data_IF_886313259649
#
_entry.id   IF_886313259649
#
_cell.length_a   1.000
_cell.length_b   1.000
_cell.length_c   1.000
_cell.angle_alpha   90.00
_cell.angle_beta   90.00
_cell.angle_gamma   90.00
#
_symmetry.space_group_name_H-M   'P 1'
#
loop_
_entity.id
_entity.type
_entity.pdbx_description
1 polymer ?
#
# COMPACT_ATOMS: atom_id res chain seq x y z
N UNK A 1 -24.99 -1.79 13.00
CA UNK A 1 -24.49 -0.08 13.12
C UNK A 1 -23.46 -0.39 12.76
N UNK A 2 -23.65 0.52 11.33
CA UNK A 2 -22.07 0.67 10.42
C UNK A 2 -20.63 1.01 11.39
N UNK A 3 -19.72 0.65 10.86
CA UNK A 3 -18.47 1.43 11.85
C UNK A 3 -18.31 3.08 11.34
N UNK A 4 -17.60 3.59 12.12
CA UNK A 4 -17.55 5.22 11.83
C UNK A 4 -16.79 4.75 10.12
N UNK A 5 -17.39 5.92 9.76
CA UNK A 5 -16.91 6.12 8.07
C UNK A 5 -16.63 7.40 8.05
N UNK A 6 -15.11 8.14 7.51
CA UNK A 6 -15.14 9.60 6.98
C UNK A 6 -15.83 9.33 5.38
N UNK A 7 -16.43 10.27 5.12
CA UNK A 7 -17.09 10.95 4.07
C UNK A 7 -16.26 11.38 3.31
N UNK A 8 -16.69 11.15 1.91
CA UNK A 8 -15.85 12.33 1.12
C UNK A 8 -15.51 13.44 1.13
N UNK A 9 -15.84 14.41 2.05
CA UNK A 9 -15.71 15.87 2.57
C UNK A 9 -14.47 15.72 3.65
N UNK A 10 -15.20 14.64 4.48
CA UNK A 10 -14.12 14.52 5.89
C UNK A 10 -13.46 14.31 6.03
N UNK A 11 -12.73 13.48 4.46
CA UNK A 11 -11.22 12.79 4.25
C UNK A 11 -10.73 13.58 3.26
N UNK A 12 -11.48 14.25 2.16
CA UNK A 12 -10.56 15.76 1.74
C UNK A 12 -10.07 16.29 2.94
N UNK A 13 -11.08 17.23 3.66
CA UNK A 13 -10.28 17.82 4.39
C UNK A 13 -8.94 17.98 5.49
N UNK A 14 -9.11 15.99 6.10
CA UNK A 14 -8.13 15.62 6.60
C UNK A 14 -6.96 16.00 5.45
N UNK A 15 -7.04 15.45 4.23
CA UNK A 15 -5.89 15.42 3.11
C UNK A 15 -5.34 16.83 3.19
N UNK A 16 -6.68 17.89 3.40
CA UNK A 16 -5.81 19.09 3.28
C UNK A 16 -5.28 19.71 3.86
N UNK A 17 -6.13 19.22 5.27
CA UNK A 17 -4.74 19.67 6.64
C UNK A 17 -3.46 19.15 6.57
N UNK A 18 -3.06 17.64 5.84
CA UNK A 18 -2.27 16.95 5.98
C UNK A 18 -1.22 17.62 4.99
N UNK A 19 -1.78 18.43 3.76
CA UNK A 19 -1.31 19.38 2.66
C UNK A 19 -0.58 20.52 3.16
N UNK A 20 -2.00 21.39 4.11
CA UNK A 20 -1.44 22.73 5.22
C UNK A 20 -0.28 22.51 5.81
N UNK A 21 0.16 21.13 6.47
CA UNK A 21 1.25 21.26 7.47
C UNK A 21 2.50 20.41 6.04
N UNK A 22 2.61 20.45 5.50
CA UNK A 22 3.38 20.28 4.28
C UNK A 22 3.73 18.79 3.85
N UNK A 23 2.83 18.03 4.25
CA UNK A 23 3.12 16.77 3.73
C UNK A 23 2.16 16.29 2.27
N UNK A 24 2.36 15.29 1.90
CA UNK A 24 2.07 14.64 0.48
C UNK A 24 0.70 13.73 0.95
N UNK A 25 -0.32 13.58 0.99
CA UNK A 25 -0.86 12.29 1.44
C UNK A 25 -1.07 11.13 0.05
N UNK A 26 -0.63 10.36 0.69
CA UNK A 26 -1.17 9.08 -0.05
C UNK A 26 -2.30 8.01 -0.18
N UNK A 27 -3.14 8.08 -1.06
CA UNK A 27 -4.57 8.03 -0.91
C UNK A 27 -4.50 6.40 -1.59
N UNK A 28 -4.97 4.92 -0.87
CA UNK A 28 -4.96 3.70 -1.13
C UNK A 28 -6.32 3.06 -1.12
N UNK A 29 -6.59 2.05 -2.63
CA UNK A 29 -7.52 1.23 -2.07
C UNK A 29 -6.92 -0.11 -2.79
N UNK A 30 -6.38 -0.86 -1.48
CA UNK A 30 -6.17 -1.94 -1.58
C UNK A 30 -6.87 -3.38 -1.83
N UNK A 31 -6.10 -3.37 -3.43
CA UNK A 31 -6.45 -4.81 -4.10
C UNK A 31 -5.65 -5.44 -5.24
N UNK A 32 -5.91 -6.55 -5.59
CA UNK A 32 -6.93 -7.28 -5.36
C UNK A 32 -6.92 -8.30 -4.34
N UNK A 33 -6.33 -8.08 -3.66
CA UNK A 33 -6.06 -9.18 -2.06
C UNK A 33 -7.37 -8.00 -0.89
N UNK A 34 -7.13 -8.15 0.04
CA UNK A 34 -8.05 -7.78 1.12
C UNK A 34 -9.05 -7.12 0.70
N UNK A 35 -9.90 -7.31 0.05
CA UNK A 35 -10.90 -7.14 -0.99
C UNK A 35 -12.44 -7.57 -0.36
N UNK A 36 -12.38 -8.00 1.06
CA UNK A 36 -13.68 -8.41 1.60
C UNK A 36 -14.90 -7.93 1.71
N UNK A 37 -14.30 -6.38 2.03
CA UNK A 37 -15.14 -5.48 2.01
C UNK A 37 -16.18 -5.03 0.77
N UNK A 38 -15.29 -5.13 -0.32
CA UNK A 38 -15.29 -4.78 -1.89
C UNK A 38 -16.60 -6.23 -2.40
N UNK A 39 -15.98 -7.29 -1.74
CA UNK A 39 -17.18 -8.26 -2.19
C UNK A 39 -18.69 -8.35 -1.39
N UNK A 40 -18.51 -7.90 -0.22
CA UNK A 40 -19.75 -7.63 0.33
C UNK A 40 -20.33 -6.87 0.36
N UNK A 41 -19.90 -5.47 0.00
CA UNK A 41 -20.39 -3.94 -0.88
C UNK A 41 -21.20 -5.13 -2.38
N UNK A 42 -20.41 -5.07 -3.21
CA UNK A 42 -21.05 -5.91 -4.50
C UNK A 42 -22.37 -6.46 -4.25
N UNK A 43 -21.94 -7.80 -3.41
CA UNK A 43 -22.99 -8.53 -3.41
C UNK A 43 -24.58 -7.94 -2.63
N UNK A 44 -24.56 -7.24 -1.59
CA UNK A 44 -25.66 -6.71 -0.81
C UNK A 44 -25.88 -5.53 -1.34
N UNK A 45 -25.15 -4.89 -2.37
CA UNK A 45 -26.26 -3.71 -3.35
C UNK A 45 -25.94 -4.00 -4.17
N UNK A 46 -26.32 -5.44 -5.16
CA UNK A 46 -26.43 -5.55 -6.55
C UNK A 46 -27.44 -5.18 -7.42
N UNK A 47 -28.28 -5.25 -6.60
CA UNK A 47 -29.56 -4.89 -7.63
C UNK A 47 -29.56 -2.85 -7.89
N UNK A 48 -28.71 -2.14 -6.47
CA UNK A 48 -28.16 -0.59 -7.00
C UNK A 48 -27.02 -0.55 -8.34
N UNK A 49 -26.37 -1.57 -7.90
CA UNK A 49 -25.10 -1.68 -9.34
C UNK A 49 -25.67 -2.01 -10.76
N UNK A 50 -26.71 -2.65 -10.89
CA UNK A 50 -27.23 -3.07 -11.84
C UNK A 50 -27.81 -2.07 -12.50
N UNK A 51 -28.34 -1.03 -12.03
CA UNK A 51 -28.92 0.59 -12.52
C UNK A 51 -27.89 1.12 -12.93
N UNK A 52 -26.89 1.11 -12.54
CA UNK A 52 -25.38 1.72 -13.38
C UNK A 52 -25.31 1.28 -14.98
N UNK A 53 -25.15 2.50 -15.84
CA UNK A 53 -24.61 2.15 -16.99
C UNK A 53 -23.69 1.14 -17.26
N UNK A 54 -23.95 -0.13 -17.90
CA UNK A 54 -23.03 -1.19 -18.03
C UNK A 54 -22.66 -1.95 -16.97
N UNK A 55 -23.17 -1.83 -15.73
CA UNK A 55 -23.47 -3.27 -15.04
C UNK A 55 -24.51 -3.15 -14.56
N UNK A 56 -25.93 -3.88 -15.50
CA UNK A 56 -26.96 -4.42 -15.40
C UNK A 56 -26.61 -5.85 -15.85
N UNK A 57 -25.81 -6.46 -15.82
CA UNK A 57 -25.64 -7.74 -16.41
C UNK A 57 -24.61 -8.20 -15.54
N UNK A 58 -24.19 -7.51 -14.14
CA UNK A 58 -23.42 -8.21 -13.08
C UNK A 58 -23.84 -9.24 -12.61
N UNK A 59 -23.39 -10.11 -12.06
CA UNK A 59 -23.46 -11.52 -11.38
C UNK A 59 -23.36 -10.97 -9.67
N UNK A 60 -24.62 -11.42 -8.90
CA UNK A 60 -24.21 -11.47 -7.99
C UNK A 60 -22.97 -11.34 -7.03
N UNK A 61 -22.14 -12.38 -7.14
CA UNK A 61 -20.36 -12.78 -6.77
C UNK A 61 -20.02 -12.35 -7.71
N UNK A 62 -19.99 -11.32 -8.72
CA UNK A 62 -19.75 -10.95 -10.08
C UNK A 62 -17.86 -10.57 -10.15
N UNK A 63 -17.42 -9.70 -8.96
CA UNK A 63 -16.49 -9.80 -8.84
C UNK A 63 -15.00 -10.48 -8.20
N UNK A 64 -16.08 -11.39 -7.21
CA UNK A 64 -15.02 -12.17 -6.38
C UNK A 64 -14.28 -13.31 -6.83
N UNK A 65 -13.34 -13.74 -6.63
CA UNK A 65 -12.33 -14.58 -6.83
C UNK A 65 -13.20 -16.11 -6.51
N UNK A 66 -12.85 -17.02 -7.14
CA UNK A 66 -13.94 -18.72 -7.13
C UNK A 66 -12.91 -19.27 -5.60
N UNK A 67 -11.45 -18.19 -5.12
CA UNK A 67 -10.92 -19.19 -4.17
C UNK A 67 -11.28 -18.19 -3.01
N UNK A 68 -11.48 -17.23 -2.73
CA UNK A 68 -11.48 -16.62 -1.72
C UNK A 68 -12.83 -15.40 -1.79
N UNK A 69 -13.31 -15.20 -0.72
CA UNK A 69 -13.66 -14.20 -0.34
C UNK A 69 -13.01 -12.84 -0.13
N UNK A 70 -11.74 -12.59 0.43
CA UNK A 70 -10.98 -11.54 0.68
C UNK A 70 -10.32 -11.31 -0.89
N UNK A 71 -10.79 -11.86 -2.14
CA UNK A 71 -9.62 -12.05 -2.55
C UNK A 71 -10.68 -11.18 -4.17
N UNK A 72 -10.53 -10.70 -4.88
CA UNK A 72 -10.83 -10.06 -6.15
C UNK A 72 -11.09 -11.26 -7.10
N UNK A 73 -11.24 -11.41 -8.51
CA UNK A 73 -11.29 -11.72 -9.21
C UNK A 73 -10.04 -11.58 -10.46
N UNK A 74 -8.94 -11.83 -10.92
CA UNK A 74 -8.21 -11.26 -12.13
C UNK A 74 -8.57 -12.31 -12.69
N UNK A 75 -8.67 -13.15 -13.42
CA UNK A 75 -9.22 -13.88 -14.35
C UNK A 75 -10.77 -13.60 -15.27
N UNK A 76 -10.85 -14.34 -16.35
CA UNK A 76 -12.45 -14.75 -17.02
C UNK A 76 -13.30 -13.83 -16.43
N UNK A 77 -14.45 -13.51 -16.96
CA UNK A 77 -15.46 -12.62 -16.78
C UNK A 77 -15.48 -12.14 -15.67
N UNK A 78 -15.59 -12.73 -14.27
CA UNK A 78 -15.01 -12.17 -12.81
C UNK A 78 -13.79 -11.38 -13.10
N UNK A 79 -12.90 -11.47 -13.42
CA UNK A 79 -12.21 -10.44 -13.92
C UNK A 79 -12.07 -9.24 -13.86
N UNK A 80 -12.74 -9.33 -15.21
CA UNK A 80 -13.52 -7.84 -15.77
C UNK A 80 -14.54 -7.51 -15.34
N UNK A 81 -15.40 -8.12 -14.63
CA UNK A 81 -15.87 -7.17 -13.79
C UNK A 81 -15.42 -6.81 -12.79
N UNK A 82 -14.58 -7.26 -11.73
CA UNK A 82 -13.83 -6.70 -10.84
C UNK A 82 -12.63 -4.96 -11.39
N UNK A 83 -12.79 -5.53 -12.62
CA UNK A 83 -11.18 -4.59 -13.12
C UNK A 83 -11.91 -3.06 -13.52
N UNK A 84 -13.35 -3.69 -13.81
CA UNK A 84 -14.47 -2.49 -14.19
C UNK A 84 -15.05 -1.85 -13.12
N UNK A 85 -15.33 -2.59 -11.93
CA UNK A 85 -15.91 -2.19 -10.77
C UNK A 85 -15.02 -1.09 -10.30
N UNK A 86 -13.63 -1.78 -10.21
CA UNK A 86 -12.50 -0.41 -9.45
C UNK A 86 -12.19 0.34 -10.24
N UNK A 87 -12.72 0.44 -11.39
CA UNK A 87 -11.75 1.42 -12.71
C UNK A 87 -13.25 2.59 -11.80
N UNK A 88 -14.35 2.33 -12.18
CA UNK A 88 -15.32 2.95 -12.23
C UNK A 88 -14.94 3.97 -10.57
N UNK A 89 -14.70 3.10 -9.43
CA UNK A 89 -14.34 3.92 -8.22
C UNK A 89 -13.38 4.67 -8.32
N UNK A 90 -12.50 4.07 -8.63
CA UNK A 90 -11.27 5.31 -9.13
C UNK A 90 -11.83 6.54 -10.18
N UNK A 91 -12.72 6.29 -11.30
CA UNK A 91 -13.14 7.32 -11.91
C UNK A 91 -13.49 8.63 -10.89
N UNK A 92 -14.46 8.04 -9.99
CA UNK A 92 -15.22 9.20 -8.75
C UNK A 92 -14.22 9.78 -7.98
N UNK A 93 -13.25 9.13 -7.42
CA UNK A 93 -12.09 9.51 -6.98
C UNK A 93 -11.31 10.20 -7.22
N UNK A 94 -10.99 10.35 -8.42
CA UNK A 94 -9.52 10.54 -9.65
C UNK A 94 -10.40 11.78 -9.90
N UNK A 95 -11.83 12.27 -10.17
CA UNK A 95 -12.55 13.16 -11.01
C UNK A 95 -11.76 14.50 -10.83
N UNK A 96 -11.77 15.16 -12.39
CA UNK A 96 -10.64 16.21 -12.11
C UNK A 96 -11.64 17.49 -11.92
N UNK A 97 -12.90 17.57 -11.61
CA UNK A 97 -13.20 18.62 -11.11
C UNK A 97 -13.74 18.34 -9.91
N UNK A 98 -13.96 17.60 -9.28
CA UNK A 98 -14.00 17.11 -7.81
C UNK A 98 -13.23 15.99 -7.29
N UNK A 99 -11.59 15.93 -7.16
CA UNK A 99 -11.28 14.67 -6.68
C UNK A 99 -11.26 14.82 -5.28
N UNK A 100 -11.69 13.74 -4.56
CA UNK A 100 -11.75 12.91 -3.23
C UNK A 100 -10.22 12.33 -3.30
N UNK A 101 -9.18 12.20 -4.08
CA UNK A 101 -7.88 11.88 -3.82
C UNK A 101 -6.70 13.24 -4.43
N UNK A 102 -6.13 14.28 -2.94
CA UNK A 102 -5.84 15.16 -3.64
C UNK A 102 -4.68 15.33 -3.39
N UNK A 103 -3.85 13.93 -3.24
CA UNK A 103 -2.26 14.37 -2.92
C UNK A 103 -1.74 13.39 -4.60
N UNK A 104 -0.42 13.58 -5.01
CA UNK A 104 -0.05 13.56 -5.91
C UNK A 104 0.34 12.25 -6.88
N UNK A 105 -0.18 11.37 -5.54
CA UNK A 105 0.07 9.83 -5.37
C UNK A 105 -0.56 8.76 -5.12
N UNK A 106 -1.08 7.86 -5.71
CA UNK A 106 -2.01 6.83 -5.18
C UNK A 106 -1.46 5.60 -5.44
N UNK A 107 -1.95 5.24 -4.10
CA UNK A 107 -1.33 3.67 -3.94
C UNK A 107 -2.92 2.22 -4.68
N UNK A 108 -2.56 1.77 -5.44
CA UNK A 108 -3.17 0.27 -5.87
C UNK A 108 -3.22 -0.86 -5.26
N UNK A 109 -2.35 -0.78 -3.68
CA UNK A 109 -2.45 -2.12 -2.84
C UNK A 109 -1.23 -3.19 -3.86
N UNK A 110 -1.95 -4.04 -4.32
CA UNK A 110 -1.37 -5.63 -4.92
C UNK A 110 -0.82 -6.70 -3.90
N UNK A 111 -0.73 -6.13 -2.86
CA UNK A 111 0.02 -7.41 -1.74
C UNK A 111 -0.74 -8.47 -1.42
N UNK A 112 -0.25 -9.40 -0.98
CA UNK A 112 -1.00 -10.78 -0.30
C UNK A 112 -2.19 -11.34 -1.62
N UNK A 113 -1.74 -11.19 -3.00
CA UNK A 113 -2.72 -12.43 -3.44
C UNK A 113 -2.34 -13.78 -3.83
N UNK A 114 -2.75 -14.13 -2.50
CA UNK A 114 -2.31 -15.78 -2.04
C UNK A 114 -2.70 -17.05 -2.30
N UNK A 115 -1.65 -17.67 -2.95
CA UNK A 115 -2.16 -19.02 -3.83
C UNK A 115 -2.54 -18.66 -5.09
N UNK A 116 -1.99 -17.84 -5.85
CA UNK A 116 -2.27 -17.64 -7.05
C UNK A 116 -1.76 -18.68 -7.82
N UNK A 117 -2.84 -19.27 -9.00
CA UNK A 117 -2.90 -20.57 -9.84
C UNK A 117 -1.95 -19.79 -11.13
N UNK A 118 -1.93 -20.78 -12.34
CA UNK A 118 -1.17 -20.11 -12.75
C UNK A 118 -2.12 -19.88 -14.11
N UNK A 119 -3.44 -19.90 -13.86
CA UNK A 119 -4.09 -19.01 -14.92
C UNK A 119 -4.80 -17.96 -14.56
N UNK A 120 -4.39 -17.55 -13.37
CA UNK A 120 -4.27 -16.04 -13.08
C UNK A 120 -2.96 -14.92 -13.01
N UNK A 121 -1.90 -15.43 -13.36
CA UNK A 121 -0.42 -14.71 -13.34
C UNK A 121 -0.79 -13.50 -14.55
N UNK A 122 -1.37 -13.98 -15.81
CA UNK A 122 -1.42 -12.61 -17.06
C UNK A 122 -2.79 -11.72 -16.29
N UNK A 123 -3.84 -12.43 -16.19
CA UNK A 123 -4.74 -11.59 -15.28
C UNK A 123 -4.34 -10.80 -14.08
N UNK A 124 -3.38 -10.92 -13.04
CA UNK A 124 -2.74 -9.98 -11.92
C UNK A 124 -1.63 -8.89 -12.86
N UNK A 125 -0.58 -9.52 -14.31
CA UNK A 125 0.19 -8.33 -14.41
C UNK A 125 -0.86 -7.50 -15.55
N UNK A 126 -2.04 -8.01 -15.69
CA UNK A 126 -3.23 -6.93 -17.04
C UNK A 126 -3.78 -5.76 -15.59
N UNK A 127 -4.43 -6.68 -14.43
CA UNK A 127 -4.73 -5.98 -13.51
C UNK A 127 -3.77 -4.45 -12.76
N UNK A 128 -2.74 -5.04 -12.44
CA UNK A 128 -1.79 -4.15 -12.77
C UNK A 128 -1.64 -3.28 -13.27
N UNK A 129 -1.35 -3.32 -14.64
CA UNK A 129 -1.35 -2.41 -15.55
C UNK A 129 -2.29 -1.62 -15.75
N UNK A 130 -3.85 -1.72 -15.91
CA UNK A 130 -4.46 -1.25 -15.82
C UNK A 130 -5.08 -0.23 -15.18
N UNK A 131 -4.77 -0.38 -13.66
CA UNK A 131 -5.15 0.36 -12.33
C UNK A 131 -4.07 1.38 -12.74
N UNK A 132 -2.82 1.12 -12.87
CA UNK A 132 -1.58 1.90 -13.27
C UNK A 132 -2.45 3.09 -14.66
N UNK A 133 -2.53 2.29 -15.65
CA UNK A 133 -3.17 3.63 -16.61
C UNK A 133 -4.02 4.05 -16.20
N UNK A 134 -5.21 3.57 -15.51
CA UNK A 134 -6.06 4.45 -15.10
C UNK A 134 -6.12 5.61 -13.74
N UNK A 135 -4.91 5.50 -12.93
CA UNK A 135 -4.45 6.10 -12.40
C UNK A 135 -3.65 7.48 -12.80
N UNK A 136 -2.46 7.26 -14.00
CA UNK A 136 -1.64 8.10 -14.62
C UNK A 136 -2.61 8.94 -15.36
N UNK A 137 -3.59 8.21 -15.90
CA UNK A 137 -4.69 8.96 -16.69
C UNK A 137 -5.29 10.49 -15.38
N UNK A 138 -5.00 10.12 -14.67
CA UNK A 138 -6.00 11.46 -13.86
C UNK A 138 -4.23 12.29 -13.00
N UNK A 139 -3.04 12.01 -14.74
CA UNK A 139 -1.98 13.01 -14.10
C UNK A 139 -1.32 12.17 -12.56
N UNK A 140 -1.72 11.26 -11.74
CA UNK A 140 -0.79 11.14 -10.54
C UNK A 140 0.15 9.97 -11.19
N UNK A 141 0.46 9.89 -10.20
CA UNK A 141 1.93 8.56 -9.84
C UNK A 141 1.08 7.65 -9.26
N UNK A 142 1.75 6.67 -9.71
CA UNK A 142 1.17 5.32 -8.97
C UNK A 142 2.43 4.64 -8.04
N UNK A 143 1.59 4.07 -6.54
CA UNK A 143 2.59 3.20 -6.03
C UNK A 143 1.77 2.03 -5.89
N UNK A 144 2.51 0.92 -5.94
CA UNK A 144 2.12 -0.25 -5.28
C UNK A 144 3.03 -1.11 -4.04
N UNK A 145 2.16 -1.98 -3.32
CA UNK A 145 3.46 -2.23 -2.39
C UNK A 145 4.37 -3.71 -3.31
N UNK A 146 5.28 -4.12 -3.20
CA UNK A 146 6.06 -5.37 -3.54
C UNK A 146 5.35 -6.61 -3.42
N UNK A 147 5.51 -7.09 -4.79
CA UNK A 147 4.98 -8.12 -5.14
C UNK A 147 5.22 -8.97 -6.68
N UNK A 148 6.33 -8.16 -6.89
CA UNK A 148 6.70 -8.62 -8.42
C UNK A 148 7.37 -9.49 -8.58
N UNK A 149 8.06 -9.95 -7.21
CA UNK A 149 8.89 -11.53 -7.36
C UNK A 149 7.70 -12.31 -7.98
N UNK A 150 6.68 -12.97 -7.09
CA UNK A 150 5.71 -13.60 -7.49
C UNK A 150 5.19 -14.06 -8.92
N UNK A 151 4.67 -12.53 -9.29
CA UNK A 151 4.09 -12.51 -10.44
C UNK A 151 4.71 -12.32 -12.14
N UNK A 152 6.10 -11.91 -11.55
CA UNK A 152 7.27 -11.78 -12.60
C UNK A 152 8.23 -12.08 -12.86
N UNK A 153 9.06 -12.40 -11.97
CA UNK A 153 10.47 -12.80 -11.44
C UNK A 153 10.42 -14.68 -11.63
N UNK A 154 9.79 -14.91 -10.73
CA UNK A 154 9.40 -16.26 -10.46
C UNK A 154 8.55 -16.99 -11.65
N UNK A 155 8.41 -16.34 -13.19
CA UNK A 155 7.47 -16.88 -14.39
C UNK A 155 9.14 -16.55 -14.98
N UNK A 156 9.74 -15.60 -14.72
CA UNK A 156 10.33 -14.99 -16.06
C UNK A 156 10.13 -14.24 -17.18
N UNK A 157 9.13 -13.90 -16.55
CA UNK A 157 8.46 -12.31 -16.87
C UNK A 157 9.50 -11.00 -16.72
N UNK A 158 9.39 -10.48 -18.00
CA UNK A 158 10.33 -8.90 -17.66
C UNK A 158 9.18 -7.93 -17.15
N UNK A 159 9.75 -7.08 -16.27
CA UNK A 159 9.20 -5.94 -15.26
C UNK A 159 9.52 -4.56 -16.16
N UNK A 160 9.87 -4.50 -17.12
CA UNK A 160 10.28 -3.39 -17.69
C UNK A 160 9.52 -2.06 -18.11
N UNK A 161 7.96 -3.33 -18.22
CA UNK A 161 7.34 -2.23 -18.84
C UNK A 161 6.33 -1.03 -17.36
N UNK A 162 6.46 -1.65 -16.54
CA UNK A 162 6.10 -1.53 -14.72
C UNK A 162 7.02 -0.77 -14.07
N UNK A 163 7.92 -0.21 -14.88
CA UNK A 163 9.12 0.85 -14.25
C UNK A 163 8.54 1.97 -14.08
N UNK A 164 7.09 2.61 -14.35
CA UNK A 164 6.46 4.18 -14.17
C UNK A 164 5.81 4.03 -12.74
N UNK A 165 5.94 2.60 -12.08
CA UNK A 165 5.25 2.51 -10.80
C UNK A 165 5.99 2.20 -9.19
N UNK A 166 5.65 3.60 -8.35
CA UNK A 166 6.60 3.00 -7.62
C UNK A 166 6.47 1.68 -6.39
N UNK A 167 7.36 1.18 -5.61
CA UNK A 167 6.96 0.17 -5.14
C UNK A 167 7.33 0.34 -3.37
N UNK A 168 6.77 0.21 -2.73
CA UNK A 168 6.46 0.17 -1.34
C UNK A 168 7.32 -1.26 -1.26
N UNK A 169 8.39 -1.03 -0.74
CA UNK A 169 9.37 -2.71 -0.36
C UNK A 169 8.74 -3.08 1.17
N UNK A 170 8.21 -4.13 1.31
CA UNK A 170 8.01 -4.55 2.42
C UNK A 170 8.23 -6.00 3.01
N UNK A 171 8.57 -7.12 1.76
CA UNK A 171 9.14 -8.28 2.75
C UNK A 171 9.68 -8.30 1.07
N UNK A 172 10.95 -9.49 1.95
CA UNK A 172 11.22 -10.47 0.52
C UNK A 172 11.24 -11.84 -0.03
N UNK A 173 9.61 -12.22 0.72
CA UNK A 173 9.06 -13.11 0.30
C UNK A 173 8.42 -12.71 -1.11
N UNK A 174 7.93 -11.25 -1.08
CA UNK A 174 6.93 -10.99 -2.34
C UNK A 174 7.91 -10.01 -3.43
N UNK A 175 9.19 -9.38 -2.65
CA UNK A 175 10.02 -8.57 -3.64
C UNK A 175 11.47 -8.71 -3.37
N UNK A 176 12.14 -8.05 -3.72
CA UNK A 176 13.64 -7.70 -4.44
C UNK A 176 14.06 -6.26 -3.92
N UNK A 177 14.30 -5.76 -3.36
CA UNK A 177 14.27 -4.08 -3.49
C UNK A 177 15.94 -4.00 -3.88
N UNK A 178 16.93 -4.19 -3.81
CA UNK A 178 18.36 -4.09 -4.82
C UNK A 178 17.65 -4.78 -6.09
N UNK A 179 17.27 -5.82 -6.59
CA UNK A 179 16.61 -5.94 -8.26
C UNK A 179 16.19 -4.61 -8.43
N UNK A 180 14.65 -4.40 -7.39
CA UNK A 180 13.90 -3.74 -8.46
C UNK A 180 14.26 -2.50 -8.29
N UNK A 181 15.35 -1.57 -7.77
CA UNK A 181 16.48 -0.50 -7.98
C UNK A 181 17.36 -0.64 -9.01
N UNK A 182 17.72 -1.90 -8.80
CA UNK A 182 18.79 -1.97 -10.20
C UNK A 182 18.08 -1.73 -11.34
N UNK A 183 16.76 -2.42 -11.68
CA UNK A 183 15.77 -2.40 -12.64
C UNK A 183 15.26 -0.94 -13.10
N UNK A 184 15.47 0.01 -12.50
CA UNK A 184 15.35 1.76 -12.51
C UNK A 184 13.14 1.75 -11.40
N UNK A 185 13.30 1.23 -11.34
CA UNK A 185 11.68 1.15 -10.40
C UNK A 185 12.69 2.01 -8.86
N UNK A 186 11.59 3.45 -8.93
CA UNK A 186 11.37 4.09 -7.52
C UNK A 186 10.70 3.17 -6.57
N UNK A 187 11.80 3.24 -5.25
CA UNK A 187 11.26 2.27 -4.28
C UNK A 187 11.50 2.91 -2.70
N UNK A 188 10.29 2.85 -2.15
CA UNK A 188 10.33 3.14 -0.17
C UNK A 188 10.98 2.07 0.54
N UNK A 189 11.12 2.09 1.06
CA UNK A 189 12.01 1.12 2.50
C UNK A 189 10.85 1.00 3.22
N UNK A 190 9.97 -0.11 3.37
CA UNK A 190 8.61 -0.42 4.28
C UNK A 190 9.07 -1.71 5.13
N UNK A 191 10.30 -2.29 4.90
CA UNK A 191 10.86 -3.94 5.30
C UNK A 191 9.83 -4.37 6.87
N UNK A 192 8.88 -4.87 6.64
CA UNK A 192 8.44 -5.31 8.02
C UNK A 192 8.94 -5.61 8.86
N UNK A 193 10.22 -6.42 8.95
CA UNK A 193 11.07 -6.41 9.71
C UNK A 193 11.46 -5.57 10.93
N UNK A 194 11.64 -4.58 10.37
CA UNK A 194 12.27 -2.90 10.85
C UNK A 194 10.93 -2.28 11.28
N UNK A 195 10.48 -1.95 10.20
CA UNK A 195 9.39 -0.97 10.15
C UNK A 195 7.82 -0.90 10.26
N UNK A 196 7.48 -2.71 10.87
CA UNK A 196 6.08 -2.78 10.93
C UNK A 196 6.11 -2.38 12.52
N UNK A 197 4.84 -1.94 13.13
CA UNK A 197 3.85 -2.12 14.38
C UNK A 197 3.12 -2.86 13.90
N UNK A 198 2.93 -3.74 14.36
CA UNK A 198 1.78 -4.71 14.35
C UNK A 198 1.11 -4.74 15.76
N UNK A 199 -0.36 -4.21 16.39
CA UNK A 199 -0.77 -4.11 17.37
C UNK A 199 -0.76 -5.28 17.67
N UNK A 200 -0.66 -6.56 19.28
CA UNK A 200 -0.89 -7.61 19.48
C UNK A 200 -0.05 -8.57 18.88
N UNK A 201 1.28 -8.69 17.89
CA UNK A 201 1.76 -9.61 17.58
C UNK A 201 2.88 -9.91 18.26
N UNK A 202 3.31 -10.20 19.13
CA UNK A 202 4.27 -10.47 19.97
C UNK A 202 5.64 -9.61 19.96
N UNK A 203 6.64 -10.49 19.12
CA UNK A 203 8.09 -9.30 19.05
C UNK A 203 7.83 -7.98 17.86
N UNK A 204 6.34 -7.78 17.07
CA UNK A 204 6.03 -6.78 15.87
C UNK A 204 5.06 -6.13 16.81
N UNK A 205 4.84 -6.06 17.89
CA UNK A 205 3.28 -5.09 18.46
C UNK A 205 3.87 -3.51 18.21
N UNK A 206 5.70 -3.33 19.10
CA UNK A 206 6.20 -2.20 18.44
C UNK A 206 7.59 -1.83 17.66
N UNK A 207 7.65 -1.34 17.18
CA UNK A 207 8.65 -1.18 16.41
C UNK A 207 9.99 -0.95 17.37
N UNK A 208 10.99 -1.17 16.98
CA UNK A 208 11.83 -1.32 18.10
C UNK A 208 12.95 0.22 17.87
N UNK A 209 12.29 1.46 18.40
CA UNK A 209 12.88 2.48 17.88
C UNK A 209 14.04 3.00 18.10
N UNK A 210 14.77 2.70 19.23
CA UNK A 210 16.10 2.40 19.79
C UNK A 210 17.22 1.38 18.73
N UNK A 211 16.56 0.49 18.63
CA UNK A 211 17.12 -0.10 17.18
C UNK A 211 17.37 0.36 15.26
N UNK A 212 16.02 1.07 15.57
CA UNK A 212 16.29 2.04 14.28
C UNK A 212 16.94 3.39 14.29
N UNK A 213 17.27 3.62 15.87
CA UNK A 213 17.98 4.94 15.81
C UNK A 213 19.51 4.54 15.76
N UNK A 214 19.91 3.60 16.18
CA UNK A 214 21.25 3.26 17.09
C UNK A 214 21.87 2.39 15.38
N UNK A 215 21.01 1.60 14.73
CA UNK A 215 21.42 0.34 13.90
C UNK A 215 21.30 0.48 12.50
N UNK A 216 20.08 1.17 12.10
CA UNK A 216 18.93 1.20 11.03
C UNK A 216 19.34 2.40 10.10
N UNK A 217 19.08 1.99 8.98
CA UNK A 217 19.81 3.68 7.79
C UNK A 217 18.60 2.93 6.43
N UNK A 218 18.13 3.92 5.98
CA UNK A 218 17.19 3.95 4.73
C UNK A 218 17.46 3.07 3.50
N UNK A 219 18.99 2.34 3.47
CA UNK A 219 19.07 1.26 2.30
C UNK A 219 19.30 -0.11 3.03
N UNK A 220 18.91 -0.13 4.53
CA UNK A 220 18.99 -1.38 5.23
C UNK A 220 17.97 -2.32 5.17
N UNK A 221 17.48 -3.35 4.38
CA UNK A 221 16.32 -4.18 3.77
C UNK A 221 17.10 -5.51 4.45
N UNK A 222 15.97 -6.86 5.54
CA UNK A 222 16.54 -7.66 6.25
C UNK A 222 16.57 -8.72 4.95
N UNK A 223 17.14 -9.03 4.41
CA UNK A 223 17.93 -10.02 3.74
C UNK A 223 18.04 -10.06 1.92
N UNK A 224 17.27 -8.78 1.21
CA UNK A 224 17.22 -8.46 -0.10
C UNK A 224 18.68 -8.50 -0.94
N UNK A 225 19.73 -8.18 -0.29
CA UNK A 225 20.69 -7.69 -0.68
C UNK A 225 20.82 -5.80 -0.73
N UNK A 226 21.97 -5.11 -1.07
CA UNK A 226 22.19 -3.98 -0.62
C UNK A 226 21.37 -3.14 -1.77
N UNK A 227 20.68 -2.27 -1.07
CA UNK A 227 20.81 -1.02 -1.73
C UNK A 227 22.25 -0.02 -1.53
N UNK A 228 22.31 0.32 -2.46
CA UNK A 228 23.38 1.45 -2.58
C UNK A 228 23.05 2.73 -1.79
N UNK A 229 23.81 3.35 -0.77
CA UNK A 229 23.65 4.93 0.23
C UNK A 229 23.45 6.07 -1.11
N UNK A 230 22.66 6.73 -1.22
CA UNK A 230 22.74 7.44 -2.21
C UNK A 230 21.77 7.20 -3.94
N UNK A 231 21.54 5.83 -3.47
CA UNK A 231 20.76 5.40 -4.81
C UNK A 231 19.42 6.44 -5.32
N UNK A 232 19.71 6.97 -6.48
CA UNK A 232 18.65 7.64 -7.09
C UNK A 232 17.08 6.73 -6.93
N UNK A 233 16.65 5.88 -7.02
CA UNK A 233 15.65 5.08 -7.25
C UNK A 233 15.49 5.07 -5.78
N UNK A 234 16.07 5.11 -4.67
CA UNK A 234 15.41 4.97 -3.52
C UNK A 234 14.87 5.89 -2.83
N UNK A 235 13.60 6.43 -2.65
CA UNK A 235 12.75 7.54 -2.37
C UNK A 235 13.03 7.95 -0.98
N UNK A 236 13.37 6.95 0.13
CA UNK A 236 13.22 6.77 1.13
C UNK A 236 12.61 5.90 2.60
N UNK A 237 11.80 6.22 3.18
CA UNK A 237 11.32 5.00 3.77
C UNK A 237 9.85 5.24 4.45
N UNK A 238 9.23 4.50 4.82
CA UNK A 238 7.81 4.31 5.41
C UNK A 238 7.76 3.47 6.40
N UNK A 239 7.26 3.87 7.93
CA UNK A 239 6.64 3.22 8.17
C UNK A 239 5.34 2.91 8.10
N UNK A 240 4.73 1.74 8.90
CA UNK A 240 3.45 1.04 9.18
C UNK A 240 2.69 0.64 10.73
N UNK A 241 1.55 1.36 11.05
CA UNK A 241 0.87 0.86 11.77
C UNK A 241 -0.14 -0.12 11.63
N UNK A 242 -0.19 -1.48 11.69
CA UNK A 242 -1.45 -2.62 12.13
C UNK A 242 -2.20 -2.56 12.56
N UNK A 243 -3.80 -2.68 12.53
CA UNK A 243 -4.39 -2.89 13.66
C UNK A 243 -5.35 -4.41 13.71
N UNK A 244 -4.64 -5.33 13.13
CA UNK A 244 -4.96 -6.60 12.81
C UNK A 244 -5.45 -7.53 14.05
N UNK A 245 -5.14 -7.31 15.13
CA UNK A 245 -5.45 -7.77 16.32
C UNK A 245 -5.72 -6.89 17.33
N UNK A 246 -6.79 -6.14 16.58
CA UNK A 246 -8.03 -4.99 17.74
C UNK A 246 -8.20 -5.47 19.05
N UNK A 247 -8.56 -6.44 19.64
CA UNK A 247 -9.25 -6.85 20.98
C UNK A 247 -7.97 -7.01 21.86
N UNK A 248 -6.86 -6.46 21.69
CA UNK A 248 -5.59 -6.83 22.55
C UNK A 248 -5.34 -5.86 23.74
N UNK A 249 -6.50 -4.72 23.90
CA UNK A 249 -6.69 -3.70 24.98
C UNK A 249 -5.68 -2.21 24.52
N UNK A 250 -4.82 -2.47 23.43
CA UNK A 250 -4.42 -1.33 22.61
C UNK A 250 -5.32 -0.17 22.64
N UNK A 251 -5.31 0.63 22.97
CA UNK A 251 -5.99 2.06 23.24
C UNK A 251 -5.33 3.18 21.84
N UNK A 252 -6.48 3.79 21.46
CA UNK A 252 -6.31 5.08 20.07
C UNK A 252 -4.88 5.59 20.91
N UNK A 253 -4.87 6.06 21.65
CA UNK A 253 -3.85 6.91 22.18
C UNK A 253 -2.55 6.19 22.23
N UNK A 254 -2.61 4.74 22.67
CA UNK A 254 -1.48 3.86 22.62
C UNK A 254 -0.85 4.15 21.26
N UNK A 255 -1.64 3.86 20.55
CA UNK A 255 -1.58 3.65 19.19
C UNK A 255 -0.76 5.12 18.53
N UNK A 256 -1.29 5.97 18.61
CA UNK A 256 -1.32 7.54 18.63
C UNK A 256 0.68 7.64 18.96
N UNK A 257 0.72 7.17 20.51
CA UNK A 257 2.40 7.79 21.16
C UNK A 257 3.25 6.70 20.57
N UNK A 258 2.89 5.30 19.82
CA UNK A 258 3.56 4.50 19.40
C UNK A 258 3.91 5.03 17.93
N UNK A 259 2.88 5.37 17.09
CA UNK A 259 3.41 5.94 15.44
C UNK A 259 4.14 7.31 15.90
N UNK A 260 4.21 8.16 16.84
CA UNK A 260 4.87 9.64 16.48
C UNK A 260 6.19 9.09 17.58
N UNK A 261 6.46 8.24 18.09
CA UNK A 261 7.86 7.82 18.11
C UNK A 261 8.69 7.26 17.11
N UNK A 262 7.91 5.99 16.19
CA UNK A 262 8.38 5.67 14.76
C UNK A 262 8.63 6.79 13.86
N UNK A 263 7.53 7.96 13.67
CA UNK A 263 7.53 9.07 12.79
C UNK A 263 9.07 9.88 13.12
N UNK A 264 8.91 9.97 14.60
CA UNK A 264 10.41 11.29 14.87
C UNK A 264 11.59 10.09 14.36
N UNK A 265 12.03 9.04 14.96
CA UNK A 265 12.90 8.30 14.50
C UNK A 265 13.31 7.98 13.19
N UNK A 266 12.35 7.79 12.21
CA UNK A 266 12.11 7.31 11.10
C UNK A 266 12.20 8.49 10.16
N UNK A 267 11.96 10.17 10.77
CA UNK A 267 12.44 11.27 9.89
C UNK A 267 13.74 11.73 10.29
N UNK A 268 14.20 11.15 11.60
CA UNK A 268 15.98 11.67 11.95
C UNK A 268 16.97 10.63 10.96
N UNK A 269 16.31 9.79 11.09
CA UNK A 269 17.03 8.86 9.64
C UNK A 269 16.71 8.83 8.09
N UNK A 270 16.00 9.34 7.95
CA UNK A 270 15.67 9.71 6.32
C UNK A 270 16.06 11.10 6.17
N UNK A 271 16.16 12.47 6.97
CA UNK A 271 16.57 13.85 6.44
C UNK A 271 17.74 13.81 6.63
N UNK A 272 18.65 13.66 7.69
CA UNK A 272 19.71 13.79 7.69
C UNK A 272 21.27 12.90 8.54
N UNK A 273 20.35 11.59 8.90
CA UNK A 273 21.09 10.58 9.77
C UNK A 273 21.23 10.79 11.08
N UNK A 274 21.74 10.37 12.10
CA UNK A 274 21.91 10.27 13.37
C UNK A 274 23.09 11.37 13.37
N UNK A 275 23.22 12.19 13.73
CA UNK A 275 24.51 12.66 14.53
C UNK A 275 25.01 11.75 15.36
N UNK A 276 26.62 10.93 15.13
CA UNK A 276 27.52 9.90 15.72
C UNK A 276 27.32 10.03 17.06
N UNK A 277 27.63 11.79 17.47
CA UNK A 277 27.86 11.85 18.97
C UNK A 277 26.70 11.62 19.96
N UNK A 278 25.26 11.84 19.10
CA UNK A 278 23.63 11.34 20.16
C UNK A 278 23.41 10.34 20.23
N UNK A 279 23.25 10.29 22.17
CA UNK A 279 22.76 8.54 21.97
C UNK A 279 21.32 8.56 21.82
N UNK A 280 20.56 7.28 21.70
CA UNK A 280 19.18 7.21 21.66
C UNK A 280 18.34 8.14 23.34
N UNK A 281 19.56 7.75 23.89
CA UNK A 281 18.56 8.54 25.71
C UNK A 281 18.48 10.12 25.17
N UNK A 282 19.33 10.43 25.27
CA UNK A 282 19.46 12.18 24.74
C UNK A 282 18.16 12.50 23.77
N UNK A 283 18.45 11.51 22.36
CA UNK A 283 17.65 11.95 21.49
C UNK A 283 16.22 11.50 22.06
N UNK A 284 15.76 11.01 22.41
CA UNK A 284 14.43 10.33 23.26
C UNK A 284 13.55 11.29 24.10
N UNK A 285 14.36 11.76 24.98
CA UNK A 285 14.00 13.14 25.69
C UNK A 285 13.28 14.17 24.83
N UNK A 286 13.33 14.30 23.40
CA UNK A 286 12.46 15.62 22.75
C UNK A 286 11.61 15.14 22.37
N UNK A 287 10.81 13.48 22.78
CA UNK A 287 9.41 13.53 22.79
C UNK A 287 8.38 13.53 23.81
#
# INVERSE_FOLDING_TARGET
GGEPQYTAEEYKDLQQFAMDCGMNPISEIDAPGHSLLFNRYVRNNIEEIRKVQGFENMPEDGIKSDRDWELLSVKGESGQWALKFLKALYSEYLNEADPVFLGDTVDIGVDEYWSIKNDEFDGMRNYIREMADTVQESGKKVRMWGSMKQYFDDKGISTKDYTDIEIDFWSNSWDNAAKRSAEGFKIVNVDSFHLYGNTGRDKRDVVNVEHIFNNWTPVTFSSSGTVQPADPNLLGAKTAMWADIADMGVTERDNYERLMRQAAVLSEKTWGGTDEDQTYEEYSLKF
#
